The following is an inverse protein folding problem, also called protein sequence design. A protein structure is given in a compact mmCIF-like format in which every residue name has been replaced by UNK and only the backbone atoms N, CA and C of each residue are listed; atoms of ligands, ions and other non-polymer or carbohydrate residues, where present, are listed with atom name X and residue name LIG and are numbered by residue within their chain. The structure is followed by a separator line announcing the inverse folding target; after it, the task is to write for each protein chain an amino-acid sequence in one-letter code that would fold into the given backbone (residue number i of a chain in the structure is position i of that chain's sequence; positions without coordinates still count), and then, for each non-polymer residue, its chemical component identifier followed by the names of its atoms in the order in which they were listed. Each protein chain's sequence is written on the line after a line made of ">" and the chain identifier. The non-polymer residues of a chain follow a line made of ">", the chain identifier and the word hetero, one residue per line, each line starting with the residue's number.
data_IF_494451536352
#
_entry.id   IF_494451536352
#
_cell.length_a   1.000
_cell.length_b   1.000
_cell.length_c   1.000
_cell.angle_alpha   90.00
_cell.angle_beta   90.00
_cell.angle_gamma   90.00
#
_symmetry.space_group_name_H-M   'P 1'
#
loop_
_entity.id
_entity.type
_entity.pdbx_description
1 polymer ?
#
# COMPACT_ATOMS: atom_id res chain seq x y z
N UNK A 1 10.11 15.08 22.73
CA UNK A 1 9.24 14.65 22.85
C UNK A 1 8.76 12.83 22.33
N UNK A 2 8.18 12.44 23.03
CA UNK A 2 8.40 10.33 22.49
C UNK A 2 7.41 10.35 21.66
N UNK A 3 7.87 9.60 20.39
CA UNK A 3 7.63 9.19 19.36
C UNK A 3 6.36 8.56 19.70
N UNK A 4 5.18 8.99 19.10
CA UNK A 4 3.86 8.39 18.92
C UNK A 4 3.62 6.60 18.69
N UNK A 5 3.12 5.91 18.72
CA UNK A 5 3.65 4.19 18.78
C UNK A 5 1.73 3.75 18.03
N UNK A 6 1.49 2.91 17.58
CA UNK A 6 0.52 2.44 17.22
C UNK A 6 -0.67 1.95 18.41
N UNK A 7 0.47 1.41 19.60
CA UNK A 7 -0.17 1.26 20.56
C UNK A 7 -0.84 2.66 21.31
N UNK A 8 -0.76 3.88 21.02
CA UNK A 8 -0.80 4.87 21.99
C UNK A 8 -2.43 5.59 20.60
N UNK A 9 -2.16 5.42 19.99
CA UNK A 9 -3.31 5.60 18.81
C UNK A 9 -4.02 5.33 18.50
N UNK A 10 -4.21 3.42 18.53
CA UNK A 10 -5.28 2.68 18.09
C UNK A 10 -5.49 2.28 16.87
N UNK A 11 -5.52 1.80 16.38
CA UNK A 11 -5.74 0.90 14.94
C UNK A 11 -6.70 2.04 13.81
N UNK A 12 -7.59 2.55 14.62
CA UNK A 12 -8.57 3.63 13.45
C UNK A 12 -8.23 5.08 13.32
N UNK A 13 -7.35 5.38 14.61
CA UNK A 13 -7.00 6.41 14.69
C UNK A 13 -5.68 6.55 13.86
N UNK A 14 -4.40 6.05 13.88
CA UNK A 14 -3.72 6.06 13.17
C UNK A 14 -3.75 5.66 11.57
N UNK A 15 -4.58 5.34 11.29
CA UNK A 15 -5.27 4.48 9.62
C UNK A 15 -5.86 6.02 9.30
N UNK A 16 -6.68 6.80 10.27
CA UNK A 16 -7.02 8.54 9.50
C UNK A 16 -6.26 9.26 9.91
N UNK A 17 -5.02 9.12 10.18
CA UNK A 17 -4.17 10.49 10.41
C UNK A 17 -3.01 9.61 8.99
N UNK A 18 -3.16 8.35 8.78
CA UNK A 18 -2.12 7.87 7.19
C UNK A 18 -2.70 8.66 6.18
N UNK A 19 -4.14 8.58 6.22
CA UNK A 19 -4.67 8.87 4.69
C UNK A 19 -4.96 10.64 4.55
N UNK A 20 -4.48 11.22 5.49
CA UNK A 20 -4.43 12.85 5.65
C UNK A 20 -3.29 13.19 4.53
N UNK A 21 -3.92 14.84 4.05
CA UNK A 21 -3.08 14.74 2.71
C UNK A 21 -2.85 14.08 1.81
N UNK A 22 -3.25 12.60 1.75
CA UNK A 22 -3.45 11.81 0.54
C UNK A 22 -4.68 12.08 -0.16
N UNK A 23 -4.92 11.75 -1.79
CA UNK A 23 -5.86 12.44 -2.64
C UNK A 23 -6.68 10.94 -2.01
N UNK A 24 -6.56 9.51 -0.86
CA UNK A 24 -7.52 8.90 -0.93
C UNK A 24 -8.19 8.76 0.26
N UNK A 25 -9.52 8.24 0.68
CA UNK A 25 -10.11 8.32 2.01
C UNK A 25 -9.97 6.79 2.54
N UNK A 26 -9.87 6.84 3.81
CA UNK A 26 -9.84 5.70 4.61
C UNK A 26 -11.20 4.98 4.46
N UNK A 27 -11.12 3.64 5.01
CA UNK A 27 -12.08 3.08 5.09
C UNK A 27 -13.03 2.87 4.22
N UNK A 28 -13.06 3.24 3.05
CA UNK A 28 -13.84 2.75 1.82
C UNK A 28 -14.05 1.66 1.19
N UNK A 29 -14.96 0.87 0.91
CA UNK A 29 -14.86 -0.42 -0.12
C UNK A 29 -14.07 0.03 -0.90
N UNK A 30 -13.57 -1.44 -1.59
CA UNK A 30 -12.68 -0.91 -3.01
C UNK A 30 -13.89 -1.48 -4.33
N UNK A 31 -14.08 -0.72 -5.05
CA UNK A 31 -15.02 -1.15 -6.16
C UNK A 31 -14.79 0.56 -7.71
N UNK A 32 -15.48 -0.96 -8.36
CA UNK A 32 -15.10 0.34 -10.09
C UNK A 32 -16.25 -0.29 -10.72
N UNK A 33 -16.45 0.65 -11.68
CA UNK A 33 -17.27 -0.06 -12.67
C UNK A 33 -16.17 -0.54 -14.10
N UNK A 34 -17.00 -1.75 -14.55
CA UNK A 34 -15.85 -2.23 -15.60
C UNK A 34 -16.41 -1.56 -16.98
N UNK A 35 -15.68 -1.29 -17.74
CA UNK A 35 -15.91 -0.97 -19.10
C UNK A 35 -16.47 -1.61 -20.43
N UNK A 36 -17.31 -2.89 -19.44
CA UNK A 36 -18.36 -3.54 -20.40
C UNK A 36 -17.79 -5.23 -20.75
N UNK A 37 -16.75 -5.33 -21.97
CA UNK A 37 -16.17 -6.21 -22.59
C UNK A 37 -14.58 -6.31 -22.52
N UNK A 38 -14.98 -6.31 -21.14
CA UNK A 38 -12.84 -6.26 -20.50
C UNK A 38 -12.92 -7.28 -19.51
N UNK A 39 -11.79 -7.67 -19.19
CA UNK A 39 -11.17 -8.37 -18.15
C UNK A 39 -11.03 -7.95 -16.82
N UNK A 40 -10.74 -8.32 -15.71
CA UNK A 40 -10.34 -7.90 -14.57
C UNK A 40 -9.21 -9.03 -14.12
N UNK A 41 -7.95 -8.43 -13.89
CA UNK A 41 -7.03 -8.74 -13.44
C UNK A 41 -6.23 -8.09 -12.48
N UNK A 42 -5.65 -9.12 -11.04
CA UNK A 42 -5.31 -8.84 -10.23
C UNK A 42 -3.53 -9.42 -9.90
N UNK A 43 -3.30 -8.68 -9.18
CA UNK A 43 -1.73 -9.28 -8.94
C UNK A 43 -1.51 -8.95 -7.28
N UNK A 44 -0.95 -9.92 -6.44
CA UNK A 44 -0.31 -9.27 -5.17
C UNK A 44 0.83 -9.97 -4.74
N UNK A 45 2.00 -9.34 -3.99
CA UNK A 45 2.75 -9.53 -3.58
C UNK A 45 2.93 -9.04 -2.57
N UNK A 46 3.86 -10.10 -1.28
CA UNK A 46 4.29 -9.60 0.07
C UNK A 46 5.75 -9.14 0.19
N UNK A 47 6.15 -7.95 0.52
CA UNK A 47 7.72 -7.71 0.64
C UNK A 47 7.93 -7.65 2.48
N UNK A 48 8.80 -8.64 2.70
CA UNK A 48 9.44 -9.16 4.61
C UNK A 48 10.83 -8.85 4.57
N UNK A 49 10.91 -7.35 5.40
CA UNK A 49 11.68 -6.87 6.04
C UNK A 49 12.91 -8.50 6.16
N UNK A 50 14.17 -7.74 6.37
CA UNK A 50 14.76 -8.76 6.19
C UNK A 50 15.53 -10.12 5.06
N UNK A 51 14.09 -10.05 4.05
CA UNK A 51 14.28 -10.79 2.88
C UNK A 51 14.33 -10.26 1.85
N UNK A 52 12.97 -9.38 1.49
CA UNK A 52 12.87 -8.35 0.25
C UNK A 52 13.65 -6.69 0.28
N UNK A 53 13.78 -6.43 1.28
CA UNK A 53 14.30 -4.53 1.43
C UNK A 53 15.12 -5.01 3.00
N UNK A 54 15.69 -4.27 3.62
CA UNK A 54 16.26 -3.77 4.86
C UNK A 54 15.93 -2.32 5.32
N UNK A 55 15.70 -2.35 6.03
CA UNK A 55 15.17 -0.83 6.57
C UNK A 55 16.42 0.02 7.26
N UNK A 56 17.42 -0.39 7.51
CA UNK A 56 18.62 0.31 7.80
C UNK A 56 19.10 0.95 6.42
N UNK A 57 19.23 0.50 5.23
CA UNK A 57 19.47 1.02 4.12
C UNK A 57 18.26 1.71 2.88
N UNK A 58 17.40 1.48 3.35
CA UNK A 58 16.36 1.99 2.34
C UNK A 58 15.61 2.52 3.07
N UNK A 59 15.87 4.39 2.06
CA UNK A 59 14.59 5.74 2.81
C UNK A 59 13.40 5.03 2.90
N UNK A 60 12.46 4.93 3.74
CA UNK A 60 11.21 4.44 4.26
C UNK A 60 10.21 4.62 3.02
N UNK A 61 10.23 6.20 2.59
CA UNK A 61 9.38 6.53 0.97
C UNK A 61 9.63 5.80 -0.01
N UNK A 62 10.72 5.56 -0.33
CA UNK A 62 11.22 5.18 -1.20
C UNK A 62 10.95 3.52 -1.85
N UNK A 63 10.80 2.82 -0.53
CA UNK A 63 10.42 1.52 -0.11
C UNK A 63 9.07 1.25 -0.91
N UNK A 64 8.30 1.97 0.08
CA UNK A 64 6.95 2.31 0.11
C UNK A 64 6.04 2.70 -1.97
N UNK A 65 7.31 2.98 -2.27
CA UNK A 65 7.19 3.75 -4.09
C UNK A 65 7.43 2.33 -4.19
N UNK A 66 8.03 1.85 -3.97
CA UNK A 66 9.17 0.48 -5.05
C UNK A 66 8.15 -0.98 -5.15
N UNK A 67 7.60 -0.98 -3.88
CA UNK A 67 6.29 -1.81 -3.58
C UNK A 67 5.41 -1.80 -4.87
N UNK A 68 5.06 -0.55 -4.66
CA UNK A 68 3.58 -0.21 -5.67
C UNK A 68 4.09 -0.17 -7.00
N UNK A 69 5.32 -0.09 -7.21
CA UNK A 69 5.82 0.09 -8.72
C UNK A 69 6.26 -1.17 -9.33
N UNK A 70 6.44 -2.30 -8.40
CA UNK A 70 6.45 -3.96 -9.08
C UNK A 70 5.35 -4.31 -9.12
N UNK A 71 4.16 -4.25 -8.20
CA UNK A 71 3.27 -4.76 -8.24
C UNK A 71 2.65 -3.66 -9.79
N UNK A 72 2.20 -3.12 -9.99
CA UNK A 72 1.90 -2.22 -10.61
C UNK A 72 2.39 -2.38 -12.35
N UNK A 73 3.62 -2.91 -12.01
CA UNK A 73 4.04 -3.09 -13.22
C UNK A 73 3.65 -4.97 -13.68
N UNK A 74 2.90 -5.52 -13.06
CA UNK A 74 3.11 -6.79 -13.75
C UNK A 74 1.05 -6.27 -14.25
N UNK A 75 0.59 -5.81 -13.65
CA UNK A 75 -0.71 -5.15 -14.39
C UNK A 75 -0.15 -4.48 -16.13
N UNK A 76 0.78 -3.91 -16.02
CA UNK A 76 1.09 -3.33 -17.28
C UNK A 76 1.49 -4.20 -18.11
N UNK A 77 1.83 -5.44 -17.51
CA UNK A 77 2.80 -6.16 -18.59
C UNK A 77 1.30 -7.12 -18.84
N UNK A 78 0.51 -6.85 -18.58
CA UNK A 78 -0.92 -7.76 -18.81
C UNK A 78 -2.11 -6.87 -19.55
N UNK A 79 -0.75 -5.31 -20.26
CA UNK A 79 -1.92 -4.47 -20.34
C UNK A 79 -3.10 -4.12 -20.59
N UNK A 80 -2.95 -4.06 -18.82
CA UNK A 80 -3.79 -3.81 -18.11
C UNK A 80 -3.99 -1.98 -17.35
N UNK A 81 -4.81 -1.60 -17.25
CA UNK A 81 -4.97 -0.01 -16.67
C UNK A 81 -5.16 -0.27 -14.96
N UNK A 82 -4.65 0.09 -14.01
CA UNK A 82 -5.04 0.12 -12.46
C UNK A 82 -6.08 0.82 -12.07
N UNK A 83 -6.83 -0.04 -11.26
CA UNK A 83 -8.01 0.60 -10.90
C UNK A 83 -8.28 0.76 -9.48
N UNK A 84 -7.69 -0.22 -8.63
CA UNK A 84 -7.99 -0.20 -7.06
C UNK A 84 -6.77 -1.20 -6.45
N UNK A 85 -6.11 -0.80 -5.14
CA UNK A 85 -5.06 -1.32 -4.63
C UNK A 85 -5.84 -1.60 -2.86
N UNK A 86 -5.00 -2.85 -3.07
CA UNK A 86 -5.42 -3.30 -1.09
C UNK A 86 -4.09 -3.20 -0.90
N UNK A 87 -3.83 -2.57 0.47
CA UNK A 87 -2.45 -2.94 1.55
C UNK A 87 -2.55 -3.07 2.78
N UNK A 88 -1.94 -3.90 3.27
CA UNK A 88 -1.69 -4.24 4.48
C UNK A 88 -0.13 -4.35 5.03
N UNK A 89 0.04 -3.36 5.99
CA UNK A 89 1.19 -3.76 6.75
C UNK A 89 1.20 -4.11 7.92
N UNK A 90 2.39 -5.21 8.25
CA UNK A 90 2.35 -5.74 9.48
C UNK A 90 3.62 -4.87 10.18
N UNK A 91 3.33 -4.44 11.23
CA UNK A 91 3.94 -3.77 12.08
C UNK A 91 4.31 -3.87 13.41
N UNK A 92 5.76 -4.67 13.54
CA UNK A 92 6.52 -4.78 14.90
C UNK A 92 6.39 -3.49 15.46
N UNK A 93 6.38 -4.18 17.19
CA UNK A 93 6.20 -2.97 17.76
C UNK A 93 7.55 -2.13 18.48
N UNK A 94 8.57 -2.41 17.53
CA UNK A 94 9.62 -1.37 17.08
C UNK A 94 9.38 -0.15 16.65
N UNK A 95 8.38 -0.13 15.52
CA UNK A 95 7.98 0.85 14.52
C UNK A 95 7.19 1.54 15.05
N UNK A 96 7.85 3.00 14.91
CA UNK A 96 6.65 3.87 14.98
C UNK A 96 5.83 4.61 14.61
N UNK A 97 5.02 5.40 14.73
CA UNK A 97 3.45 6.12 14.05
C UNK A 97 4.42 6.17 12.52
N UNK A 98 5.89 7.52 13.03
CA UNK A 98 6.43 8.46 11.72
C UNK A 98 7.18 7.09 10.66
N UNK A 99 7.59 6.16 11.06
CA UNK A 99 8.52 5.38 10.27
C UNK A 99 7.01 4.76 9.28
N UNK A 100 5.82 4.11 9.85
CA UNK A 100 5.08 3.84 8.90
C UNK A 100 4.19 5.00 8.13
N UNK A 101 4.49 6.12 8.56
CA UNK A 101 4.09 7.54 7.67
C UNK A 101 4.58 7.43 6.39
N UNK A 102 5.83 7.46 6.62
CA UNK A 102 6.96 7.55 5.46
C UNK A 102 6.93 6.41 4.39
N UNK A 103 6.70 5.11 4.87
CA UNK A 103 6.36 4.22 4.11
C UNK A 103 5.13 4.11 3.21
N UNK A 104 3.55 4.62 3.95
CA UNK A 104 2.67 4.84 3.17
C UNK A 104 2.91 6.60 2.46
N UNK A 105 3.14 6.93 2.96
CA UNK A 105 3.77 8.26 1.68
C UNK A 105 4.30 7.70 0.75
N UNK A 106 5.14 7.42 0.63
CA UNK A 106 5.62 6.26 -0.79
C UNK A 106 4.90 5.85 -1.55
N UNK A 107 3.96 4.50 -0.41
CA UNK A 107 2.62 4.32 -1.33
C UNK A 107 1.50 4.93 -1.96
N UNK A 108 1.06 6.08 -1.39
CA UNK A 108 0.42 6.67 -1.76
C UNK A 108 0.45 7.54 -2.76
N UNK A 109 2.10 8.41 -2.50
CA UNK A 109 2.64 8.65 -4.26
C UNK A 109 2.78 8.03 -5.58
N UNK A 110 3.16 6.99 -5.26
CA UNK A 110 3.07 5.96 -6.45
C UNK A 110 1.83 5.72 -6.73
N UNK A 111 0.90 5.72 -5.72
CA UNK A 111 -0.83 4.65 -6.24
C UNK A 111 -1.25 5.74 -7.18
N UNK A 112 -1.31 7.33 -6.59
CA UNK A 112 -1.54 8.34 -6.96
C UNK A 112 -1.12 8.95 -8.75
N UNK A 113 0.26 8.16 -8.72
CA UNK A 113 1.08 8.53 -10.20
C UNK A 113 0.22 7.66 -11.10
N UNK A 114 0.35 6.26 -10.42
CA UNK A 114 0.00 5.15 -11.71
C UNK A 114 -1.91 5.47 -11.73
N UNK A 115 -2.54 6.01 -10.87
CA UNK A 115 -3.96 6.36 -11.15
C UNK A 115 -5.07 5.25 -10.68
N UNK A 116 -4.23 4.81 -9.63
CA UNK A 116 -5.38 4.25 -8.34
C UNK A 116 -6.31 4.74 -8.65
N UNK A 117 -7.84 4.57 -8.40
CA UNK A 117 -8.71 5.27 -7.72
C UNK A 117 -9.04 5.06 -6.62
N UNK A 118 -8.52 3.93 -5.88
CA UNK A 118 -9.00 3.70 -4.22
C UNK A 118 -7.74 2.98 -4.05
N UNK A 119 -7.17 2.69 -2.59
CA UNK A 119 -6.19 2.07 -1.96
C UNK A 119 -7.03 2.00 -0.72
N UNK A 120 -6.96 0.93 0.52
CA UNK A 120 -7.58 0.43 1.14
C UNK A 120 -6.04 0.07 1.66
N UNK A 121 -6.21 0.78 3.14
CA UNK A 121 -5.29 -0.08 4.02
C UNK A 121 -5.69 -0.68 5.33
N UNK A 122 -5.11 -1.50 5.47
CA UNK A 122 -5.20 -2.28 7.27
C UNK A 122 -3.67 -2.55 7.67
N UNK A 123 -3.87 -2.39 8.88
CA UNK A 123 -2.63 -2.59 9.34
C UNK A 123 -2.68 -3.47 11.20
N UNK A 124 -1.75 -4.25 10.56
CA UNK A 124 -1.86 -5.62 11.81
C UNK A 124 -0.69 -5.56 12.33
N UNK A 125 -0.52 -6.77 13.44
CA UNK A 125 0.83 -6.23 14.27
C UNK A 125 1.32 -7.54 13.73
N UNK A 126 2.95 -7.58 13.36
CA UNK A 126 3.46 -8.49 12.75
C UNK A 126 4.97 -8.61 13.98
N UNK A 127 4.95 -10.19 14.60
CA UNK A 127 6.31 -10.42 15.64
C UNK A 127 7.52 -9.97 15.22
N UNK A 128 7.90 -9.54 13.85
CA UNK A 128 9.15 -9.38 13.71
C UNK A 128 9.11 -8.18 12.28
N UNK A 129 9.41 -7.25 12.56
CA UNK A 129 9.79 -6.23 11.69
C UNK A 129 8.95 -5.55 10.68
N UNK A 130 8.81 -5.26 9.66
CA UNK A 130 7.43 -4.79 8.55
C UNK A 130 7.29 -5.54 7.49
N UNK A 131 6.20 -5.94 7.33
CA UNK A 131 5.94 -6.39 5.94
C UNK A 131 4.70 -5.44 5.65
N UNK A 132 5.19 -5.97 4.28
CA UNK A 132 3.87 -5.04 3.11
C UNK A 132 3.51 -5.99 2.35
N UNK A 133 2.37 -6.04 2.15
CA UNK A 133 1.82 -6.45 1.22
C UNK A 133 0.28 -6.17 0.57
N UNK A 134 0.57 -5.97 -0.98
CA UNK A 134 -0.27 -5.38 -1.60
C UNK A 134 -1.09 -6.17 -3.00
N UNK A 135 -2.11 -6.13 -2.88
CA UNK A 135 -3.16 -6.64 -3.53
C UNK A 135 -3.43 -5.73 -5.14
N UNK A 136 -3.35 -5.20 -5.90
CA UNK A 136 -3.72 -4.67 -7.13
C UNK A 136 -4.59 -5.47 -8.30
N UNK A 137 -5.95 -4.63 -8.47
CA UNK A 137 -6.88 -5.20 -9.12
C UNK A 137 -6.75 -4.01 -10.38
N UNK A 138 -6.41 -4.97 -11.69
CA UNK A 138 -7.15 -3.82 -12.68
C UNK A 138 -7.77 -4.48 -13.98
N UNK A 139 -8.33 -3.45 -14.91
CA UNK A 139 -9.19 -4.36 -16.33
C UNK A 139 -8.13 -3.72 -17.38
N UNK A 140 -8.36 -4.89 -18.06
CA UNK A 140 -7.80 -5.01 -19.66
C UNK A 140 -8.83 -5.17 -20.68
N UNK A 141 -8.61 -4.39 -21.88
CA UNK A 141 -9.58 -5.58 -23.07
C UNK A 141 -8.86 -6.61 -24.18
N UNK A 142 -8.00 -6.83 -23.40
CA UNK A 142 -6.96 -7.75 -23.98
C UNK A 142 -7.08 -8.90 -23.02
N UNK A 143 -6.74 -10.53 -23.70
CA UNK A 143 -6.38 -11.33 -23.32
C UNK A 143 -5.05 -12.01 -23.29
#
# INVERSE_FOLDING_TARGET
>A
MAEETFSDLGRVEAIARLYEGTPYKPFESSWFETAGKGYVTSHARTFIEGIDFDLVYFPLKHLGYKCVTAVTGELYAEMSHPRTMDVRLGISAKLDFKHIKEVWEGIAAAAKEHGYKQVTLDLVPSPNGLTISISSVGETSFL
#
